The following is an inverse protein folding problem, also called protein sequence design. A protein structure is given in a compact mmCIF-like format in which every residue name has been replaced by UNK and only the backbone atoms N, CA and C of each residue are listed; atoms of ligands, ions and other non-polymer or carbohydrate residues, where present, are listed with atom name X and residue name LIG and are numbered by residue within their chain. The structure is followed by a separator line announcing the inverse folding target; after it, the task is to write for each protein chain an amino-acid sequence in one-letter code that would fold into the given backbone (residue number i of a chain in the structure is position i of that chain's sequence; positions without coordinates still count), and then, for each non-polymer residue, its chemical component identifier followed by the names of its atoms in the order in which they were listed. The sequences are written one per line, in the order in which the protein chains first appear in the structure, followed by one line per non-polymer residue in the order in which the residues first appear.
data_IF_897113991296
#
_entry.id   IF_897113991296
#
_cell.length_a   1.000
_cell.length_b   1.000
_cell.length_c   1.000
_cell.angle_alpha   90.00
_cell.angle_beta   90.00
_cell.angle_gamma   90.00
#
_symmetry.space_group_name_H-M   'P 1'
#
loop_
_entity.id
_entity.type
_entity.pdbx_description
1 polymer ?
#
# COMPACT_ATOMS: atom_id res chain seq x y z
N UNK A 1 9.45 -13.22 30.11
CA UNK A 1 8.26 -12.65 30.94
C UNK A 1 8.21 -11.36 30.05
N UNK A 2 8.57 -10.02 29.79
CA UNK A 2 8.56 -8.46 29.67
C UNK A 2 7.65 -8.22 28.59
N UNK A 3 9.12 -9.33 27.39
CA UNK A 3 8.53 -9.19 26.34
C UNK A 3 6.89 -9.79 26.00
N UNK A 4 6.92 -10.72 26.55
CA UNK A 4 5.11 -11.32 25.82
C UNK A 4 4.34 -10.21 26.81
N UNK A 5 4.86 -9.76 27.86
CA UNK A 5 3.96 -8.65 28.54
C UNK A 5 3.34 -7.94 27.31
N UNK A 6 4.52 -6.57 26.99
CA UNK A 6 4.57 -5.82 26.47
C UNK A 6 3.65 -6.16 24.81
N UNK A 7 4.01 -7.29 24.30
CA UNK A 7 3.51 -7.60 23.08
C UNK A 7 1.83 -8.12 23.31
N UNK A 8 1.63 -8.73 24.62
CA UNK A 8 0.18 -8.60 24.75
C UNK A 8 -0.45 -7.78 24.79
N UNK A 9 -0.03 -6.21 25.37
CA UNK A 9 -0.59 -4.89 25.66
C UNK A 9 -0.55 -4.67 24.05
N UNK A 10 0.41 -4.35 23.20
CA UNK A 10 0.05 -4.27 21.52
C UNK A 10 -1.23 -5.02 21.07
N UNK A 11 -0.94 -6.26 21.12
CA UNK A 11 -2.28 -6.87 20.95
C UNK A 11 -3.21 -6.08 20.94
N UNK A 12 -3.66 -5.90 22.60
CA UNK A 12 -4.97 -5.02 23.32
C UNK A 12 -4.84 -3.46 22.47
N UNK A 13 -3.73 -2.88 22.71
CA UNK A 13 -3.85 -1.56 21.80
C UNK A 13 -3.89 -1.80 19.90
N UNK A 14 -3.92 -3.07 19.19
CA UNK A 14 -4.00 -3.12 18.06
C UNK A 14 -5.41 -3.49 17.80
N UNK A 15 -5.76 -4.42 18.59
CA UNK A 15 -7.74 -4.82 18.70
C UNK A 15 -8.39 -3.96 18.78
N UNK A 16 -7.62 -2.46 19.45
CA UNK A 16 -8.84 -1.21 19.57
C UNK A 16 -9.08 -0.04 18.79
N UNK A 17 -7.91 -0.68 17.79
CA UNK A 17 -7.96 0.12 16.21
C UNK A 17 -7.11 0.98 16.50
N UNK A 18 -6.05 1.27 17.55
CA UNK A 18 -5.21 2.40 17.64
C UNK A 18 -3.85 2.26 17.02
N UNK A 19 -3.30 3.45 16.58
CA UNK A 19 -2.17 3.67 15.61
C UNK A 19 -0.89 3.24 16.67
N UNK A 20 -0.08 2.06 16.16
CA UNK A 20 1.68 2.52 16.67
C UNK A 20 2.57 2.25 15.84
N UNK A 21 3.22 3.43 15.89
CA UNK A 21 4.30 3.98 15.17
C UNK A 21 5.79 3.18 15.99
N UNK A 22 6.76 2.74 15.11
CA UNK A 22 7.86 2.48 15.67
C UNK A 22 8.83 2.89 14.90
N UNK A 23 9.59 3.70 15.79
CA UNK A 23 11.33 4.15 15.45
C UNK A 23 12.93 3.81 15.38
N UNK A 24 12.82 3.05 14.44
CA UNK A 24 14.11 2.52 14.95
C UNK A 24 15.69 3.29 14.75
N UNK A 25 16.08 2.91 15.72
CA UNK A 25 17.51 4.01 16.09
C UNK A 25 18.71 3.11 15.79
N UNK A 26 20.33 3.76 16.16
CA UNK A 26 21.33 2.54 16.14
C UNK A 26 21.55 2.87 17.51
N UNK A 27 21.70 1.74 18.21
CA UNK A 27 21.39 0.25 17.68
C UNK A 27 19.89 -0.08 17.93
N UNK A 28 19.26 -1.00 17.50
CA UNK A 28 17.77 -1.89 18.20
C UNK A 28 17.99 -3.34 17.68
N UNK A 29 18.36 -4.29 18.60
CA UNK A 29 19.16 -5.50 18.78
C UNK A 29 18.34 -6.04 19.96
N UNK A 30 18.29 -7.56 19.73
CA UNK A 30 18.45 -8.64 20.66
C UNK A 30 16.70 -8.51 20.63
N UNK A 31 16.13 -9.10 22.10
CA UNK A 31 14.83 -8.66 22.91
C UNK A 31 13.92 -7.45 22.75
N UNK A 32 14.77 -6.42 21.74
CA UNK A 32 13.62 -5.09 21.36
C UNK A 32 13.24 -5.28 20.33
N UNK A 33 14.46 -6.01 19.04
CA UNK A 33 13.99 -5.75 18.19
C UNK A 33 13.06 -7.48 17.86
N UNK A 34 12.92 -8.74 18.42
CA UNK A 34 11.72 -9.63 18.89
C UNK A 34 10.85 -9.55 19.64
N UNK A 35 10.57 -8.63 19.73
CA UNK A 35 9.05 -7.76 20.54
C UNK A 35 8.61 -6.35 19.85
N UNK A 36 8.83 -5.34 20.60
CA UNK A 36 7.47 -4.26 20.40
C UNK A 36 8.32 -3.66 19.08
N UNK A 37 9.52 -3.44 18.85
CA UNK A 37 10.29 -3.16 17.88
C UNK A 37 9.32 -3.18 16.08
N UNK A 38 9.42 -4.21 16.51
CA UNK A 38 8.99 -5.01 14.75
C UNK A 38 7.67 -5.16 14.91
N UNK A 39 6.54 -4.71 16.16
CA UNK A 39 5.19 -4.83 15.53
C UNK A 39 4.69 -3.74 15.72
N UNK A 40 5.11 -2.28 14.88
CA UNK A 40 4.50 -1.26 14.50
C UNK A 40 3.54 -1.41 13.08
N UNK A 41 2.09 -0.77 13.42
CA UNK A 41 1.84 -0.62 11.98
C UNK A 41 2.74 0.26 11.16
N UNK A 42 3.01 0.76 11.36
CA UNK A 42 4.21 1.98 10.72
C UNK A 42 5.35 1.46 11.06
N UNK A 43 6.82 0.56 10.28
CA UNK A 43 8.12 0.99 11.54
C UNK A 43 8.66 1.78 10.42
N UNK A 44 9.68 3.13 10.97
CA UNK A 44 10.69 3.96 10.47
C UNK A 44 11.79 3.75 11.04
N UNK A 45 12.78 4.01 10.38
CA UNK A 45 14.32 3.44 10.95
C UNK A 45 15.12 4.88 10.55
N UNK A 46 16.26 4.67 11.29
CA UNK A 46 16.84 6.18 11.14
C UNK A 46 18.07 5.39 9.64
N UNK A 47 18.68 6.03 8.67
CA UNK A 47 19.48 5.64 8.52
C UNK A 47 21.06 5.48 8.61
N UNK A 48 21.25 4.08 8.31
CA UNK A 48 22.54 3.33 9.02
C UNK A 48 22.30 2.70 10.10
N UNK A 49 21.22 2.64 10.79
CA UNK A 49 21.16 2.01 12.12
C UNK A 49 21.04 0.60 12.08
N UNK A 50 21.73 0.12 12.70
CA UNK A 50 21.54 -1.35 13.35
C UNK A 50 20.49 -1.71 13.83
N UNK A 51 19.86 -2.49 13.05
CA UNK A 51 18.74 -3.53 13.51
C UNK A 51 19.21 -5.26 13.30
N UNK A 52 18.68 -6.20 14.17
CA UNK A 52 18.79 -7.00 14.07
C UNK A 52 18.04 -8.29 15.58
N UNK A 53 18.56 -8.93 15.11
CA UNK A 53 17.80 -10.22 16.57
C UNK A 53 19.15 -10.40 16.80
N UNK A 54 20.11 -11.46 16.72
CA UNK A 54 21.45 -11.19 17.01
C UNK A 54 22.46 -10.52 16.24
N UNK A 55 23.50 -9.92 17.52
CA UNK A 55 24.40 -9.03 17.16
C UNK A 55 25.38 -9.83 16.12
N UNK A 56 25.95 -8.53 15.24
CA UNK A 56 26.93 -9.38 13.66
C UNK A 56 27.87 -9.75 14.29
N UNK A 57 28.53 -9.53 15.42
CA UNK A 57 30.04 -10.74 15.94
C UNK A 57 28.91 -12.16 16.12
N UNK A 58 28.12 -12.43 16.90
CA UNK A 58 27.48 -13.71 17.36
C UNK A 58 27.28 -14.66 16.21
N UNK A 59 26.80 -13.67 15.13
CA UNK A 59 26.27 -14.34 13.81
C UNK A 59 27.44 -14.62 12.99
N UNK A 60 28.71 -14.30 13.26
CA UNK A 60 30.44 -14.11 12.24
C UNK A 60 30.76 -15.57 12.84
N UNK A 61 30.58 -15.49 13.97
CA UNK A 61 31.25 -16.41 14.99
C UNK A 61 30.14 -18.47 15.02
N UNK A 62 29.14 -17.82 14.52
CA UNK A 62 28.34 -18.92 14.74
C UNK A 62 28.47 -19.70 13.18
N UNK A 63 28.60 -18.65 12.28
CA UNK A 63 28.48 -18.79 10.61
C UNK A 63 29.89 -19.11 10.14
N UNK A 64 30.81 -19.16 10.83
CA UNK A 64 32.39 -18.95 10.49
C UNK A 64 32.47 -18.30 9.57
N UNK A 65 31.98 -17.15 9.09
CA UNK A 65 32.23 -16.05 7.65
C UNK A 65 31.94 -14.75 8.12
N UNK A 66 32.93 -13.88 7.47
CA UNK A 66 32.34 -12.26 7.76
C UNK A 66 31.00 -12.21 6.93
N UNK A 67 30.09 -11.14 7.81
CA UNK A 67 29.20 -10.41 7.26
C UNK A 67 29.28 -10.10 5.83
N UNK A 68 28.39 -10.09 5.06
CA UNK A 68 28.51 -8.70 3.92
C UNK A 68 28.37 -7.47 4.50
N UNK A 69 28.73 -6.31 3.19
CA UNK A 69 28.47 -5.32 3.61
C UNK A 69 27.20 -4.52 3.93
N UNK A 70 27.22 -4.00 4.95
CA UNK A 70 25.55 -3.09 5.40
C UNK A 70 24.69 -4.15 5.37
N UNK A 71 25.01 -5.84 6.28
CA UNK A 71 24.36 -6.54 6.23
C UNK A 71 23.77 -6.18 7.79
N UNK A 72 22.26 -6.29 8.02
CA UNK A 72 21.52 -5.70 9.31
C UNK A 72 21.18 -4.00 9.62
N UNK A 73 21.79 -3.57 8.48
CA UNK A 73 21.65 -1.93 8.67
C UNK A 73 19.79 -1.16 7.84
N UNK A 74 19.53 -0.48 8.53
CA UNK A 74 18.60 -0.05 8.38
C UNK A 74 18.24 -0.30 6.30
N UNK A 75 19.05 0.12 5.39
CA UNK A 75 19.03 0.04 3.75
C UNK A 75 19.07 -1.55 3.68
N UNK A 76 19.23 -2.49 4.49
CA UNK A 76 19.46 -3.65 4.44
C UNK A 76 17.69 -4.80 4.67
N UNK A 77 17.43 -3.43 5.63
CA UNK A 77 15.48 -4.14 6.43
C UNK A 77 15.29 -3.86 5.21
N UNK A 78 15.18 -2.47 4.79
CA UNK A 78 14.09 -2.06 3.63
C UNK A 78 14.21 -2.78 2.48
N UNK A 79 15.13 -3.11 1.74
CA UNK A 79 15.31 -3.90 1.13
C UNK A 79 14.39 -5.21 1.17
N UNK A 80 14.53 -6.22 2.16
CA UNK A 80 14.13 -7.01 2.40
C UNK A 80 12.75 -6.86 3.13
N UNK A 81 12.47 -5.50 3.27
CA UNK A 81 10.72 -5.44 3.19
C UNK A 81 10.26 -5.47 4.43
N UNK A 82 11.33 -5.45 5.85
CA UNK A 82 10.96 -5.35 7.20
C UNK A 82 10.85 -4.21 8.01
N UNK A 83 10.76 -3.08 7.30
CA UNK A 83 10.70 -1.28 7.45
C UNK A 83 9.85 -0.71 6.46
N UNK A 84 8.42 -0.04 6.86
CA UNK A 84 8.35 0.85 5.65
C UNK A 84 8.97 2.53 5.17
N UNK A 85 9.90 2.68 6.14
CA UNK A 85 10.64 3.65 5.50
C UNK A 85 11.65 4.13 6.46
N UNK A 86 13.16 4.76 6.02
CA UNK A 86 14.11 5.44 6.03
C UNK A 86 13.56 6.63 6.48
N UNK A 87 14.28 7.25 7.06
CA UNK A 87 13.94 9.01 7.49
C UNK A 87 14.99 9.51 8.07
N UNK A 88 15.46 10.24 8.09
CA UNK A 88 16.44 11.39 8.42
C UNK A 88 15.72 11.81 9.77
N UNK A 89 16.66 12.08 10.84
CA UNK A 89 16.63 12.30 12.44
C UNK A 89 16.04 14.19 12.20
N UNK A 90 16.56 14.96 10.96
CA UNK A 90 15.76 16.09 10.79
C UNK A 90 14.59 16.21 10.58
N UNK A 91 14.37 14.88 9.57
CA UNK A 91 12.81 15.26 8.69
C UNK A 91 11.91 14.31 9.73
N UNK A 92 12.43 13.51 10.48
CA UNK A 92 11.33 12.65 11.41
C UNK A 92 10.21 13.07 11.91
N UNK A 93 10.19 14.63 12.53
CA UNK A 93 9.37 15.35 13.34
C UNK A 93 8.31 15.87 12.06
N UNK A 94 8.61 15.86 10.96
CA UNK A 94 7.51 16.25 9.92
C UNK A 94 6.75 15.17 9.31
N UNK A 95 7.32 14.21 9.31
CA UNK A 95 6.76 12.80 8.86
C UNK A 95 6.31 12.29 9.87
N UNK A 96 6.57 12.24 11.24
CA UNK A 96 5.49 12.06 12.09
C UNK A 96 4.30 12.71 12.31
N UNK A 97 4.32 14.04 12.09
CA UNK A 97 3.45 15.12 11.80
C UNK A 97 2.29 14.55 10.97
N UNK A 98 2.65 14.42 9.98
CA UNK A 98 2.00 14.10 8.56
C UNK A 98 1.47 12.91 8.95
N UNK A 99 1.61 11.73 9.43
CA UNK A 99 0.98 10.21 9.39
C UNK A 99 -0.12 10.07 11.20
N UNK A 100 0.65 11.17 11.55
CA UNK A 100 -0.63 11.36 12.91
C UNK A 100 -1.66 11.75 12.37
N UNK A 101 -1.60 13.03 11.83
CA UNK A 101 -2.75 13.84 11.09
C UNK A 101 -3.66 13.53 10.11
N UNK A 102 -3.07 12.50 9.24
CA UNK A 102 -3.99 11.67 8.54
C UNK A 102 -4.74 10.46 9.44
N UNK A 103 -3.78 10.11 10.53
CA UNK A 103 -4.88 9.15 11.13
C UNK A 103 -5.64 9.61 12.01
N UNK A 104 -5.53 10.77 12.60
CA UNK A 104 -6.41 11.25 13.26
C UNK A 104 -7.78 11.97 12.40
N UNK A 105 -7.66 12.38 11.10
CA UNK A 105 -8.84 12.95 10.69
C UNK A 105 -9.37 11.85 10.35
N UNK A 106 -8.81 10.52 10.35
CA UNK A 106 -9.73 9.14 10.21
C UNK A 106 -10.95 8.57 11.22
N UNK A 107 -9.98 8.94 12.23
CA UNK A 107 -10.50 8.81 13.68
C UNK A 107 -12.09 10.07 13.59
N UNK A 108 -11.50 11.07 13.64
CA UNK A 108 -13.09 12.31 13.40
C UNK A 108 -13.67 12.18 12.63
N UNK A 109 -13.40 11.42 11.27
CA UNK A 109 -14.46 11.19 10.55
C UNK A 109 -15.58 9.53 10.73
N UNK A 110 -14.92 9.06 11.71
CA UNK A 110 -15.60 8.03 11.86
C UNK A 110 -16.61 8.13 12.98
N UNK A 111 -15.53 9.52 13.78
CA UNK A 111 -16.78 9.26 15.46
C UNK A 111 -18.11 10.53 14.58
N UNK A 112 -18.14 11.59 14.18
CA UNK A 112 -19.31 11.75 13.00
C UNK A 112 -20.08 10.99 12.47
N UNK A 113 -19.81 10.07 12.02
CA UNK A 113 -20.25 9.52 11.55
C UNK A 113 -21.32 8.44 12.13
N UNK A 114 -20.55 7.29 13.27
CA UNK A 114 -21.25 7.07 14.55
C UNK A 114 -22.40 8.06 15.56
N UNK A 115 -21.92 9.23 15.34
CA UNK A 115 -23.41 9.90 15.88
C UNK A 115 -24.69 10.32 15.62
N UNK A 116 -25.22 9.91 14.01
CA UNK A 116 -26.04 9.74 13.59
C UNK A 116 -26.18 8.00 13.22
N UNK A 117 -26.92 7.46 14.17
CA UNK A 117 -27.69 6.48 14.05
C UNK A 117 -28.39 5.83 12.96
N UNK A 118 -27.36 5.52 12.29
CA UNK A 118 -27.77 4.54 11.37
C UNK A 118 -28.54 2.98 12.05
N UNK A 119 -29.29 2.65 12.39
CA UNK A 119 -29.84 1.67 13.17
C UNK A 119 -29.92 0.65 11.43
N UNK A 120 -28.70 -0.26 10.91
CA UNK A 120 -28.95 -0.79 10.22
C UNK A 120 -29.81 -2.19 10.63
N UNK A 121 -31.37 -1.98 9.78
CA UNK A 121 -32.27 -2.94 10.12
C UNK A 121 -31.72 -4.23 9.21
N UNK A 122 -31.57 -5.58 9.06
CA UNK A 122 -31.15 -6.25 8.52
C UNK A 122 -32.14 -6.49 7.32
N UNK A 123 -32.16 -5.89 6.12
CA UNK A 123 -33.09 -6.22 4.91
C UNK A 123 -33.78 -5.28 3.90
N UNK A 124 -33.08 -4.10 4.13
CA UNK A 124 -33.62 -2.98 3.12
C UNK A 124 -32.65 -2.47 2.57
N UNK A 125 -31.67 -2.80 1.50
CA UNK A 125 -30.74 -1.67 0.49
C UNK A 125 -31.65 -0.37 0.29
N UNK A 126 -31.64 0.27 1.04
CA UNK A 126 -32.05 2.05 0.99
C UNK A 126 -30.91 2.36 0.24
N UNK A 127 -30.95 2.51 -1.14
CA UNK A 127 -30.14 3.32 -1.99
C UNK A 127 -30.64 4.58 -1.56
N UNK A 128 -29.14 5.61 -1.01
CA UNK A 128 -29.08 6.96 -0.82
C UNK A 128 -29.88 7.38 -1.36
N UNK A 129 -30.66 8.83 -1.15
CA UNK A 129 -31.42 9.90 -1.60
C UNK A 129 -31.24 9.86 -2.59
N UNK A 130 -31.68 10.24 -4.12
CA UNK A 130 -31.45 11.06 -5.30
C UNK A 130 -30.63 12.50 -5.06
N UNK A 131 -31.01 13.26 -3.52
CA UNK A 131 -30.56 14.50 -3.41
C UNK A 131 -29.15 14.59 -2.76
N UNK A 132 -28.80 13.27 -1.69
CA UNK A 132 -27.57 13.58 -1.47
C UNK A 132 -26.26 12.64 -2.59
N UNK A 133 -26.93 12.03 -3.62
CA UNK A 133 -26.02 11.34 -4.90
C UNK A 133 -25.83 12.90 -5.58
N UNK A 134 -26.76 13.59 -5.13
CA UNK A 134 -26.81 14.97 -6.42
C UNK A 134 -26.06 15.97 -5.85
N UNK A 135 -25.91 16.28 -4.40
CA UNK A 135 -24.87 16.94 -4.06
C UNK A 135 -23.40 16.43 -4.49
N UNK A 136 -23.18 15.42 -3.80
CA UNK A 136 -21.62 14.76 -4.54
C UNK A 136 -21.45 14.77 -5.98
N UNK A 137 -22.45 14.61 -6.21
CA UNK A 137 -22.12 14.61 -8.59
C UNK A 137 -21.99 15.97 -8.65
N UNK A 138 -22.92 17.14 -7.80
CA UNK A 138 -22.25 18.53 -8.45
C UNK A 138 -21.01 19.01 -7.90
N UNK A 139 -20.55 18.55 -6.94
CA UNK A 139 -19.08 18.91 -6.75
C UNK A 139 -18.13 18.62 -7.82
N UNK A 140 -18.30 17.29 -7.99
CA UNK A 140 -17.59 16.74 -9.19
C UNK A 140 -17.80 17.37 -10.53
N UNK A 141 -18.94 17.66 -10.37
CA UNK A 141 -19.60 18.51 -11.89
C UNK A 141 -19.12 19.70 -11.83
N UNK A 142 -18.51 20.76 -11.31
CA UNK A 142 -17.92 22.24 -11.15
C UNK A 142 -16.48 22.06 -11.61
N UNK A 143 -15.93 20.68 -11.32
CA UNK A 143 -14.31 21.16 -11.75
C UNK A 143 -14.18 20.55 -13.37
N UNK A 144 -13.84 21.79 -14.21
CA UNK A 144 -14.04 21.52 -15.87
C UNK A 144 -14.09 20.52 -16.21
N UNK A 145 -15.68 20.53 -16.42
CA UNK A 145 -16.39 19.43 -17.92
C UNK A 145 -16.24 20.04 -18.94
N UNK A 146 -14.69 19.65 -19.62
CA UNK A 146 -14.27 18.85 -21.01
C UNK A 146 -14.70 18.04 -21.41
N UNK A 147 -16.07 18.53 -22.04
CA UNK A 147 -16.92 17.62 -22.43
C UNK A 147 -16.22 16.80 -23.68
N UNK A 148 -16.09 15.56 -23.32
CA UNK A 148 -15.17 15.24 -24.41
C UNK A 148 -16.47 15.35 -25.98
N UNK A 149 -15.73 15.91 -26.86
CA UNK A 149 -16.45 16.52 -28.04
C UNK A 149 -17.10 14.95 -28.49
N UNK A 150 -18.40 15.38 -29.63
CA UNK A 150 -18.91 13.79 -30.12
C UNK A 150 -18.27 13.27 -31.05
N UNK A 151 -17.29 13.89 -31.65
CA UNK A 151 -15.81 13.31 -32.26
C UNK A 151 -14.87 12.63 -31.60
N UNK A 152 -14.50 13.07 -30.21
CA UNK A 152 -13.85 12.19 -29.64
C UNK A 152 -14.59 10.71 -28.88
N UNK A 153 -15.87 11.14 -28.61
CA UNK A 153 -16.47 9.87 -28.21
C UNK A 153 -16.78 8.64 -29.12
N UNK A 154 -16.87 9.18 -30.79
CA UNK A 154 -17.10 8.75 -31.80
C UNK A 154 -16.04 7.66 -31.63
N UNK A 155 -15.04 8.10 -31.92
CA UNK A 155 -13.71 7.69 -31.88
C UNK A 155 -13.10 6.42 -31.02
N UNK A 156 -13.71 6.66 -29.56
CA UNK A 156 -13.75 5.96 -28.94
C UNK A 156 -14.49 4.50 -28.88
N UNK A 157 -16.07 4.97 -29.40
CA UNK A 157 -16.45 3.42 -29.81
C UNK A 157 -16.01 2.72 -31.09
N UNK A 158 -15.39 3.25 -32.09
CA UNK A 158 -14.72 2.95 -33.29
C UNK A 158 -13.31 2.04 -33.00
N UNK A 159 -12.92 1.71 -32.09
CA UNK A 159 -11.61 1.04 -31.71
C UNK A 159 -11.90 -0.32 -31.99
N UNK A 160 -11.37 -1.35 -32.17
CA UNK A 160 -11.28 -2.30 -32.59
C UNK A 160 -10.86 -2.71 -30.63
N UNK A 161 -11.00 -4.21 -30.41
CA UNK A 161 -10.55 -4.78 -29.24
C UNK A 161 -9.16 -4.80 -29.56
N UNK A 162 -8.81 -5.04 -30.48
CA UNK A 162 -6.99 -4.99 -30.28
C UNK A 162 -6.78 -3.56 -30.54
N UNK A 163 -7.34 -2.87 -31.06
CA UNK A 163 -6.98 -1.01 -31.16
C UNK A 163 -7.16 -0.65 -29.41
N UNK A 164 -7.89 -1.23 -28.63
CA UNK A 164 -7.72 -0.75 -27.23
C UNK A 164 -6.64 -1.30 -26.44
N UNK A 165 -6.07 -3.05 -26.70
CA UNK A 165 -4.97 -3.47 -26.35
C UNK A 165 -4.12 -2.77 -26.55
N UNK A 166 -3.28 -2.16 -27.96
CA UNK A 166 -2.53 -1.05 -28.53
C UNK A 166 -2.50 -0.25 -27.62
N UNK A 167 -3.75 0.34 -27.48
CA UNK A 167 -3.50 1.58 -26.79
C UNK A 167 -3.17 1.68 -24.83
N UNK A 168 -4.23 0.76 -24.80
CA UNK A 168 -3.26 0.55 -23.20
C UNK A 168 -1.54 0.07 -22.97
N UNK A 169 -0.87 -0.26 -24.20
CA UNK A 169 0.55 -0.51 -24.37
C UNK A 169 0.93 0.78 -24.58
N UNK A 170 0.61 1.83 -24.91
CA UNK A 170 1.22 2.76 -25.63
C UNK A 170 1.97 3.69 -24.64
N UNK A 171 4.05 4.05 -24.85
CA UNK A 171 4.07 4.47 -23.85
C UNK A 171 4.11 5.90 -22.91
N UNK A 172 3.41 6.78 -23.84
CA UNK A 172 3.19 7.78 -23.63
C UNK A 172 2.13 8.30 -23.11
N UNK A 173 0.91 7.06 -22.20
CA UNK A 173 0.17 7.20 -21.54
C UNK A 173 0.64 7.35 -20.10
N UNK A 174 -0.55 8.00 -19.42
CA UNK A 174 -0.32 8.22 -17.84
C UNK A 174 0.24 6.64 -17.04
N UNK A 175 1.02 6.44 -15.90
CA UNK A 175 1.33 5.05 -15.69
C UNK A 175 1.07 5.48 -14.07
N UNK A 176 0.95 4.52 -13.04
CA UNK A 176 0.76 4.87 -11.58
C UNK A 176 0.99 6.12 -11.26
N UNK A 177 2.17 5.61 -11.05
CA UNK A 177 2.88 7.48 -10.84
C UNK A 177 2.44 8.48 -11.26
N UNK A 178 1.87 8.88 -12.29
CA UNK A 178 1.61 10.28 -12.69
C UNK A 178 0.16 10.13 -11.91
N UNK A 179 -0.60 9.20 -11.85
CA UNK A 179 -2.10 9.16 -11.45
C UNK A 179 -1.69 9.54 -9.57
N UNK A 180 -1.14 9.00 -9.10
CA UNK A 180 -0.63 9.17 -7.47
C UNK A 180 -0.27 11.03 -7.57
N UNK A 181 0.98 11.03 -8.58
CA UNK A 181 1.15 12.63 -8.09
C UNK A 181 0.27 13.56 -8.48
N UNK A 182 -0.62 13.01 -9.89
CA UNK A 182 -1.91 14.05 -10.12
C UNK A 182 -3.23 14.23 -9.45
N UNK A 183 -3.64 13.16 -8.57
CA UNK A 183 -4.34 13.12 -7.83
C UNK A 183 -4.42 13.25 -6.36
N UNK A 184 -3.23 12.65 -6.08
CA UNK A 184 -2.95 12.70 -4.45
C UNK A 184 -2.42 13.93 -4.11
N UNK A 185 -2.50 13.94 -2.92
CA UNK A 185 -1.58 15.37 -2.22
C UNK A 185 -1.02 14.35 -0.87
N UNK A 186 0.58 14.92 -0.44
CA UNK A 186 1.29 14.18 0.23
C UNK A 186 1.01 12.43 0.64
N UNK A 187 1.11 12.08 -0.64
CA UNK A 187 1.47 10.75 -0.52
C UNK A 187 2.72 10.29 0.32
N UNK A 188 2.50 9.28 1.22
CA UNK A 188 3.45 8.85 1.63
C UNK A 188 4.01 6.84 1.80
N UNK A 189 4.80 6.45 0.97
CA UNK A 189 4.78 5.33 0.46
C UNK A 189 5.58 4.64 1.91
N UNK A 190 4.66 3.05 1.88
CA UNK A 190 4.93 2.32 2.39
C UNK A 190 5.53 1.22 1.61
N UNK A 191 6.55 0.82 2.18
CA UNK A 191 7.76 -0.51 1.67
C UNK A 191 7.25 -1.56 2.07
N UNK A 192 7.51 -2.86 2.06
CA UNK A 192 7.98 -4.30 2.13
C UNK A 192 6.73 -5.14 2.31
N UNK A 193 6.93 -6.11 2.58
CA UNK A 193 5.53 -7.56 2.93
C UNK A 193 5.48 -7.99 4.17
N UNK A 194 6.94 -7.45 4.87
CA UNK A 194 7.31 -8.00 6.03
C UNK A 194 7.42 -9.24 6.38
N UNK A 195 7.89 -10.37 4.90
CA UNK A 195 8.02 -11.43 5.50
C UNK A 195 9.61 -11.97 4.58
N UNK A 196 9.93 -11.24 3.00
CA UNK A 196 10.67 -11.50 2.31
C UNK A 196 11.64 -10.10 2.04
N UNK A 197 10.64 -9.42 0.86
CA UNK A 197 11.14 -8.33 0.35
C UNK A 197 10.17 -7.40 -0.04
N UNK A 198 10.78 -6.05 -0.96
CA UNK A 198 9.82 -4.87 -1.58
C UNK A 198 9.78 -5.98 -3.52
N UNK A 199 8.87 -4.98 -3.30
CA UNK A 199 8.19 -5.37 -5.01
C UNK A 199 8.23 -3.81 -5.57
N UNK A 200 8.66 -3.48 -6.68
CA UNK A 200 8.70 -2.14 -7.03
C UNK A 200 7.14 -2.50 -8.16
N UNK A 201 7.32 -3.11 -8.58
CA UNK A 201 5.63 -3.24 -9.22
C UNK A 201 4.65 -2.98 -8.41
N UNK A 202 4.56 -3.35 -7.23
CA UNK A 202 3.73 -2.55 -6.45
C UNK A 202 4.08 -1.08 -5.70
N UNK A 203 3.48 -0.15 -5.87
CA UNK A 203 3.88 1.00 -5.33
C UNK A 203 2.25 1.33 -4.36
N UNK A 204 2.69 1.93 -2.97
CA UNK A 204 1.60 1.34 -1.75
C UNK A 204 1.82 2.53 -0.66
N UNK A 205 0.83 3.23 -0.05
CA UNK A 205 0.76 3.72 0.76
C UNK A 205 0.01 5.06 1.43
N UNK A 206 -0.20 5.93 1.85
CA UNK A 206 -1.10 6.57 2.60
C UNK A 206 -1.16 7.95 1.99
N UNK A 207 -2.19 9.04 1.46
CA UNK A 207 -2.12 10.21 1.01
C UNK A 207 -3.33 10.71 1.32
N UNK A 208 -3.38 12.26 1.00
CA UNK A 208 -4.97 13.07 0.96
C UNK A 208 -5.43 12.61 -0.43
N UNK A 209 -6.95 12.62 -0.63
CA UNK A 209 -7.61 12.34 -1.58
C UNK A 209 -9.01 14.21 -1.08
N UNK A 210 -8.82 15.02 -1.69
CA UNK A 210 -9.59 16.01 -1.57
C UNK A 210 -10.13 16.06 0.05
N UNK A 211 -8.46 16.08 0.86
CA UNK A 211 -8.53 16.54 2.36
C UNK A 211 -9.02 15.30 3.12
N UNK A 212 -9.22 13.81 2.18
CA UNK A 212 -9.75 12.78 3.30
C UNK A 212 -8.15 12.03 3.03
N UNK A 213 -8.05 11.71 4.07
CA UNK A 213 -6.90 10.08 4.24
C UNK A 213 -7.33 9.30 3.26
N UNK A 214 -6.68 8.60 2.24
CA UNK A 214 -7.03 7.14 1.54
C UNK A 214 -5.85 6.59 1.74
N UNK A 215 -6.05 4.82 1.90
CA UNK A 215 -4.88 4.19 0.97
C UNK A 215 -4.53 4.09 -0.08
N UNK A 216 -3.42 4.43 -1.07
CA UNK A 216 -3.33 3.95 -2.30
C UNK A 216 -2.40 2.81 -2.78
N UNK A 217 -2.92 2.25 -3.78
CA UNK A 217 -2.00 0.77 -4.26
C UNK A 217 -2.41 0.99 -5.46
N UNK A 218 -1.16 1.18 -6.50
CA UNK A 218 -0.89 0.98 -7.65
C UNK A 218 -0.12 0.22 -8.08
N UNK A 219 -0.25 -0.99 -8.87
CA UNK A 219 0.97 -1.79 -9.93
C UNK A 219 1.24 -0.45 -11.06
N UNK A 220 2.72 -0.98 -10.97
CA UNK A 220 3.64 0.06 -11.27
C UNK A 220 4.35 -0.45 -12.62
N UNK A 221 4.04 0.28 -14.34
CA UNK A 221 4.92 0.16 -15.01
C UNK A 221 5.60 1.45 -15.24
N UNK A 222 7.15 0.94 -15.94
CA UNK A 222 8.05 2.02 -16.05
C UNK A 222 7.76 3.32 -17.74
N UNK A 223 8.47 4.06 -17.71
CA UNK A 223 8.47 5.39 -19.01
C UNK A 223 9.65 4.97 -19.62
N UNK A 224 10.31 4.22 -19.14
CA UNK A 224 11.57 3.55 -20.14
C UNK A 224 12.01 2.75 -19.58
N UNK A 225 12.61 1.41 -20.52
CA UNK A 225 13.17 0.19 -20.48
C UNK A 225 13.92 -0.21 -19.04
N UNK A 226 14.29 0.47 -18.22
CA UNK A 226 15.01 0.11 -17.45
C UNK A 226 14.26 -0.01 -16.38
N UNK A 227 13.36 1.26 -16.02
CA UNK A 227 12.11 1.01 -15.17
C UNK A 227 11.65 -0.09 -15.17
N UNK A 228 10.59 -0.21 -16.46
CA UNK A 228 9.85 -2.17 -16.34
C UNK A 228 10.94 -3.03 -16.51
N UNK A 229 12.09 -3.41 -16.43
CA UNK A 229 12.85 -4.51 -16.16
C UNK A 229 12.86 -4.35 -14.50
N UNK A 230 13.17 -3.19 -13.75
CA UNK A 230 13.14 -2.82 -12.40
C UNK A 230 11.97 -3.62 -11.88
N UNK A 231 10.58 -3.00 -12.68
CA UNK A 231 9.53 -3.15 -12.13
C UNK A 231 8.81 -4.56 -12.93
N UNK A 232 9.41 -5.42 -13.01
CA UNK A 232 9.06 -7.38 -13.99
C UNK A 232 7.74 -6.48 -14.77
N UNK A 233 8.35 -5.10 -15.81
CA UNK A 233 7.00 -4.93 -16.56
C UNK A 233 5.93 -4.90 -15.85
N UNK A 234 5.74 -4.28 -14.60
CA UNK A 234 4.79 -4.28 -14.28
C UNK A 234 3.55 -5.23 -13.70
N UNK A 235 4.66 -6.78 -13.75
CA UNK A 235 4.21 -8.30 -13.21
C UNK A 235 4.59 -8.34 -11.35
N UNK A 236 3.74 -8.26 -11.36
CA UNK A 236 3.88 -8.35 -9.34
C UNK A 236 4.56 -9.69 -8.80
N UNK A 237 5.45 -9.42 -8.21
CA UNK A 237 5.81 -10.61 -7.65
C UNK A 237 4.91 -11.33 -6.13
N UNK A 238 5.28 -12.29 -5.54
CA UNK A 238 4.80 -12.72 -4.49
C UNK A 238 4.44 -11.64 -3.29
N UNK A 239 5.55 -10.61 -3.36
CA UNK A 239 5.94 -9.92 -2.02
C UNK A 239 4.90 -8.92 -2.56
N UNK A 240 4.92 -7.96 -3.80
CA UNK A 240 3.62 -7.17 -4.05
C UNK A 240 2.64 -6.92 -4.06
N UNK A 241 2.05 -8.38 -3.75
CA UNK A 241 0.60 -9.19 -3.23
C UNK A 241 0.56 -8.84 -1.92
N UNK A 242 1.76 -9.71 -0.93
CA UNK A 242 1.20 -9.43 -0.01
C UNK A 242 1.88 -7.74 0.72
N UNK A 243 2.45 -7.17 0.42
CA UNK A 243 2.49 -5.63 0.69
C UNK A 243 1.46 -5.24 0.40
N UNK A 244 0.06 -5.30 -0.73
CA UNK A 244 -1.17 -4.53 -1.25
C UNK A 244 -1.32 -5.61 0.17
N UNK A 245 -2.06 -6.79 -0.03
CA UNK A 245 -2.86 -6.66 1.25
C UNK A 245 -2.79 -6.04 2.68
N UNK A 246 -1.75 -6.03 3.12
CA UNK A 246 -1.31 -5.50 4.39
C UNK A 246 -1.24 -4.17 4.55
N UNK A 247 -1.30 -3.59 3.16
CA UNK A 247 -1.59 -1.71 3.36
C UNK A 247 -3.55 -1.70 3.17
N UNK A 248 -3.98 -2.78 2.87
CA UNK A 248 -5.17 -2.97 2.86
C UNK A 248 -6.31 -3.23 4.33
N UNK A 249 -5.14 -4.45 4.65
CA UNK A 249 -5.70 -4.66 6.47
C UNK A 249 -5.54 -3.12 7.19
N UNK A 250 -4.35 -2.67 6.80
CA UNK A 250 -3.87 -1.38 7.62
C UNK A 250 -5.09 -0.20 7.87
N UNK A 251 -5.79 0.39 5.99
CA UNK A 251 -6.68 0.79 6.06
C UNK A 251 -7.81 0.10 6.48
N UNK A 252 -8.38 -0.90 6.62
CA UNK A 252 -9.61 -1.18 7.30
C UNK A 252 -8.94 -1.17 8.81
N UNK A 253 -8.47 -1.34 9.19
CA UNK A 253 -7.95 -1.01 10.65
C UNK A 253 -8.25 0.38 10.79
N UNK A 254 -7.62 1.29 10.33
CA UNK A 254 -8.27 2.92 9.99
C UNK A 254 -9.26 3.40 9.55
N UNK A 255 -9.91 2.83 8.72
CA UNK A 255 -11.43 3.07 8.06
C UNK A 255 -10.77 4.02 7.29
N UNK A 256 -9.87 3.84 6.15
CA UNK A 256 -9.52 4.32 5.40
C UNK A 256 -10.39 3.87 3.85
N UNK A 257 -10.78 4.81 3.20
CA UNK A 257 -10.85 4.36 1.66
C UNK A 257 -9.41 3.47 0.83
N UNK A 258 -10.11 2.60 0.18
CA UNK A 258 -8.79 2.43 -0.53
C UNK A 258 -8.97 2.57 -1.84
N UNK A 259 -7.82 3.01 -2.71
CA UNK A 259 -7.78 3.53 -4.03
C UNK A 259 -6.91 2.94 -5.15
N UNK A 260 -6.96 1.31 -5.92
CA UNK A 260 -6.71 0.63 -6.39
C UNK A 260 -6.36 1.35 -8.44
N UNK A 261 -5.18 1.34 -8.48
CA UNK A 261 -4.40 1.81 -9.66
C UNK A 261 -4.36 0.51 -10.14
N UNK A 262 -5.23 -0.05 -11.63
CA UNK A 262 -4.72 -1.21 -11.98
C UNK A 262 -3.55 -1.42 -13.68
N UNK A 263 -3.04 -2.05 -13.55
CA UNK A 263 -1.85 -1.91 -14.74
C UNK A 263 -1.12 -2.80 -14.79
N UNK A 264 -1.34 -4.28 -15.33
CA UNK A 264 0.08 -5.24 -14.95
C UNK A 264 -1.17 -5.92 -16.28
N UNK A 265 -0.14 -6.85 -17.05
CA UNK A 265 -0.17 -7.79 -18.16
C UNK A 265 -0.70 -9.30 -17.27
N UNK A 266 -0.25 -9.68 -16.02
CA UNK A 266 -0.47 -10.46 -14.83
C UNK A 266 0.31 -10.71 -14.28
N UNK A 267 0.30 -11.87 -12.94
CA UNK A 267 1.24 -11.62 -12.11
C UNK A 267 2.66 -12.17 -12.73
N UNK A 268 3.69 -11.95 -11.67
CA UNK A 268 5.14 -12.58 -12.41
C UNK A 268 5.53 -13.97 -12.54
N UNK A 269 5.87 -14.67 -13.80
CA UNK A 269 5.20 -16.28 -14.01
C UNK A 269 7.03 -16.39 -13.83
N UNK A 270 8.02 -16.10 -12.91
CA UNK A 270 9.24 -16.87 -12.39
C UNK A 270 9.29 -17.73 -11.15
N UNK A 271 10.26 -18.77 -12.19
CA UNK A 271 10.60 -19.73 -10.84
C UNK A 271 10.78 -20.17 -9.64
N UNK A 272 11.61 -18.43 -9.38
CA UNK A 272 11.71 -17.55 -7.81
C UNK A 272 10.40 -17.31 -6.98
N UNK A 273 9.43 -16.92 -8.24
CA UNK A 273 8.25 -16.43 -7.31
C UNK A 273 7.13 -17.42 -7.31
N UNK A 274 7.47 -18.71 -8.03
CA UNK A 274 6.27 -20.12 -7.50
C UNK A 274 7.13 -20.57 -6.58
N UNK A 275 8.39 -20.24 -6.34
CA UNK A 275 9.01 -20.93 -4.97
C UNK A 275 8.91 -20.10 -3.55
N UNK A 276 8.33 -18.50 -3.89
CA UNK A 276 7.68 -17.98 -2.92
C UNK A 276 6.31 -17.72 -2.74
N UNK A 277 5.47 -18.30 -3.64
CA UNK A 277 4.38 -19.08 -3.01
C UNK A 277 3.06 -17.91 -4.49
N UNK A 278 3.47 -17.63 -5.47
CA UNK A 278 2.98 -17.22 -6.11
C UNK A 278 1.77 -17.31 -6.15
N UNK A 279 1.10 -18.53 -6.38
CA UNK A 279 -0.17 -18.70 -6.08
C UNK A 279 -1.15 -18.21 -4.70
N UNK A 280 -0.44 -18.82 -3.74
CA UNK A 280 -0.68 -18.45 -2.23
C UNK A 280 -0.68 -17.01 -2.11
N UNK A 281 0.25 -15.96 -2.54
CA UNK A 281 0.05 -14.54 -2.39
C UNK A 281 -1.47 -14.52 -3.14
N UNK A 282 -1.84 -14.71 -4.29
CA UNK A 282 -2.73 -14.38 -5.12
C UNK A 282 -4.05 -14.70 -4.20
N UNK A 283 -4.29 -15.90 -4.23
CA UNK A 283 -5.56 -17.02 -3.63
C UNK A 283 -5.62 -16.08 -2.28
N UNK A 284 -4.70 -16.10 -1.29
CA UNK A 284 -4.95 -15.09 -0.18
C UNK A 284 -5.20 -13.65 0.01
N UNK A 285 -4.93 -12.82 -1.43
CA UNK A 285 -5.15 -11.48 -1.43
C UNK A 285 -7.05 -11.55 -1.97
N UNK A 286 -7.36 -12.34 -2.84
CA UNK A 286 -8.84 -12.38 -3.45
C UNK A 286 -9.60 -12.88 -2.09
N UNK A 287 -8.95 -13.47 -1.40
CA UNK A 287 -9.83 -14.35 -0.14
C UNK A 287 -10.26 -13.11 1.27
N UNK A 288 -9.26 -12.36 1.40
CA UNK A 288 -9.13 -11.69 2.49
C UNK A 288 -9.64 -10.10 1.98
N UNK A 289 -9.66 -9.79 0.61
CA UNK A 289 -10.72 -8.35 0.33
C UNK A 289 -11.81 -8.59 0.15
N UNK A 290 -12.15 -9.99 -0.22
CA UNK A 290 -13.69 -10.49 0.05
C UNK A 290 -14.28 -10.31 1.37
N UNK A 291 -13.65 -9.98 2.75
CA UNK A 291 -14.15 -9.79 3.62
C UNK A 291 -13.78 -8.39 4.24
N UNK A 292 -13.32 -7.58 3.73
CA UNK A 292 -13.10 -6.27 3.78
C UNK A 292 -13.97 -5.32 3.88
N UNK A 293 -13.95 -4.42 4.87
CA UNK A 293 -15.15 -3.58 5.84
C UNK A 293 -14.95 -2.33 5.33
N UNK A 294 -13.81 -1.89 4.44
CA UNK A 294 -13.43 -0.42 3.52
C UNK A 294 -13.80 -0.49 2.13
N UNK A 295 -14.10 0.77 1.92
CA UNK A 295 -14.41 0.88 0.78
C UNK A 295 -13.57 0.18 -0.31
N UNK A 296 -13.26 0.00 -1.26
CA UNK A 296 -12.51 -0.43 -2.30
C UNK A 296 -12.97 0.42 -3.76
N UNK A 297 -12.26 1.26 -4.23
CA UNK A 297 -12.12 1.54 -5.64
C UNK A 297 -11.17 1.08 -6.38
N UNK A 298 -11.50 0.20 -7.38
CA UNK A 298 -10.20 -0.76 -8.55
C UNK A 298 -10.64 0.91 -9.77
N UNK A 299 -9.58 1.20 -9.98
CA UNK A 299 -9.20 2.23 -11.41
C UNK A 299 -8.44 1.43 -12.70
N UNK A 300 -9.23 0.77 -13.63
CA UNK A 300 -8.36 0.14 -14.92
C UNK A 300 -7.74 1.30 -15.74
N UNK A 301 -6.29 1.42 -15.90
CA UNK A 301 -5.63 2.25 -16.07
C UNK A 301 -4.67 2.32 -17.24
N UNK A 302 -4.46 0.99 -17.38
CA UNK A 302 -3.64 0.16 -18.60
C UNK A 302 -4.58 -1.21 -19.02
N UNK A 303 -3.76 -2.31 -18.72
CA UNK A 303 -3.90 -3.56 -19.13
C UNK A 303 -4.57 -4.21 -17.67
N UNK A 304 -5.33 -4.69 -17.54
CA UNK A 304 -6.00 -6.13 -16.38
C UNK A 304 -5.85 -7.53 -16.88
N UNK A 305 -5.20 -7.76 -16.89
CA UNK A 305 -4.34 -9.37 -17.17
C UNK A 305 -4.60 -10.17 -15.72
N UNK A 306 -5.08 -11.57 -16.06
CA UNK A 306 -5.02 -12.41 -14.88
C UNK A 306 -5.50 -12.28 -13.77
N UNK A 307 -5.34 -13.39 -12.87
CA UNK A 307 -5.67 -13.11 -11.69
C UNK A 307 -4.63 -12.08 -11.08
N UNK A 308 -3.78 -11.78 -11.46
CA UNK A 308 -2.52 -11.08 -11.07
C UNK A 308 -3.14 -9.06 -10.88
N UNK A 309 -4.31 -9.05 -11.85
CA UNK A 309 -5.17 -7.80 -11.80
C UNK A 309 -6.25 -7.58 -10.93
N UNK A 310 -6.51 -8.98 -10.51
CA UNK A 310 -7.61 -9.13 -9.77
C UNK A 310 -7.07 -9.31 -8.09
N UNK A 311 -5.90 -9.08 -7.59
CA UNK A 311 -5.70 -10.06 -6.36
C UNK A 311 -4.94 -8.62 -5.35
#
# INVERSE_FOLDING_TARGET
MQMAKTSAALKRHSDAGLLYITVLTDPTTGGVTASFAMLGDIILAEPKALIGFAGPRVIEQTIHKKLPKGFQRSEFLLKHGFIDKIVERKDMKTVLEKILTMHRLTAEGVAENTGNNAVFNDGDITVASEQEVGQTVKIVKNSRKQKLSATQKKRASEKTAWERVLTSREKERPVGEDYISGLFEEFIEFHGDRNFGDDAAICGGIAYFQGQPVTVIAQMKGKSTSENIERNFGMPEPEGYRKALRLMKQAEKFHRPIICFVDTPGAFCGMEAEERGQGEAIARNLYEMSSLETPILSVLIGEGGSGGALA
#
